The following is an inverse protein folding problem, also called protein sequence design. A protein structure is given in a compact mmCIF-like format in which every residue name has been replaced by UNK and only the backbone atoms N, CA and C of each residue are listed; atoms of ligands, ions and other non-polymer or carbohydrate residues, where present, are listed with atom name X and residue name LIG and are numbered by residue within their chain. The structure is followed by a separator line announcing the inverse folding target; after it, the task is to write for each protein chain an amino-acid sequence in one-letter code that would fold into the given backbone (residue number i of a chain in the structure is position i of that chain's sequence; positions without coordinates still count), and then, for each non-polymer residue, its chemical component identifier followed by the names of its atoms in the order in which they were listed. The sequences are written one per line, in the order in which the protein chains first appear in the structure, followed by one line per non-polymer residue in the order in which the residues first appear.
data_IF_282920929231
#
_entry.id   IF_282920929231
#
_cell.length_a   1.000
_cell.length_b   1.000
_cell.length_c   1.000
_cell.angle_alpha   90.00
_cell.angle_beta   90.00
_cell.angle_gamma   90.00
#
_symmetry.space_group_name_H-M   'P 1'
#
loop_
_entity.id
_entity.type
_entity.pdbx_description
1 polymer ?
#
# COMPACT_ATOMS: atom_id res chain seq x y z
N UNK A 1 -47.72 7.36 6.70
CA UNK A 1 -47.13 6.52 5.65
C UNK A 1 -45.79 7.18 5.38
N UNK A 2 -44.52 6.82 5.27
CA UNK A 2 -44.14 4.85 5.39
C UNK A 2 -42.57 4.98 5.86
N UNK A 3 -42.73 4.23 7.18
CA UNK A 3 -41.25 3.66 7.25
C UNK A 3 -40.51 2.53 7.07
N UNK A 4 -39.52 3.35 6.51
CA UNK A 4 -38.37 1.50 5.91
C UNK A 4 -37.47 1.38 6.51
N UNK A 5 -37.82 0.47 7.55
CA UNK A 5 -36.81 -0.65 8.18
C UNK A 5 -36.19 -1.31 6.97
N UNK A 6 -34.41 -1.73 7.50
CA UNK A 6 -33.90 -2.81 6.82
C UNK A 6 -33.43 -3.26 7.68
N UNK A 7 -33.92 -4.75 7.09
CA UNK A 7 -33.46 -6.23 8.49
C UNK A 7 -32.12 -6.37 8.01
N UNK A 8 -31.29 -6.66 8.69
CA UNK A 8 -29.86 -7.61 9.16
C UNK A 8 -30.69 -8.76 9.25
N UNK A 9 -29.69 -9.69 7.81
CA UNK A 9 -29.75 -11.05 7.67
C UNK A 9 -28.83 -11.89 8.52
N UNK A 10 -28.92 -12.28 9.08
CA UNK A 10 -27.63 -13.31 9.97
C UNK A 10 -27.85 -14.75 9.27
N UNK A 11 -26.89 -15.84 8.42
CA UNK A 11 -26.60 -17.08 8.39
C UNK A 11 -25.58 -17.23 9.36
N UNK A 12 -26.35 -18.86 9.48
CA UNK A 12 -25.54 -19.36 9.98
C UNK A 12 -24.92 -20.55 8.91
N UNK A 13 -23.78 -21.17 9.47
CA UNK A 13 -23.10 -21.94 8.79
C UNK A 13 -22.97 -23.56 9.54
N UNK A 14 -23.64 -24.30 9.32
CA UNK A 14 -23.22 -25.97 9.88
C UNK A 14 -22.08 -26.63 9.61
N UNK A 15 -21.21 -26.93 10.99
CA UNK A 15 -20.27 -28.10 9.89
C UNK A 15 -20.30 -29.34 9.32
N UNK A 16 -19.77 -29.66 8.13
CA UNK A 16 -19.47 -31.03 7.96
C UNK A 16 -18.52 -31.81 7.69
N UNK A 17 -17.89 -32.38 8.34
CA UNK A 17 -16.55 -33.26 8.46
C UNK A 17 -15.97 -33.80 6.77
N UNK A 18 -15.37 -33.38 6.10
CA UNK A 18 -14.86 -34.97 5.30
C UNK A 18 -13.18 -34.67 5.17
N UNK A 19 -12.61 -35.57 5.97
CA UNK A 19 -11.04 -35.69 5.82
C UNK A 19 -11.00 -35.89 4.59
N UNK A 20 -9.49 -35.00 3.58
CA UNK A 20 -9.01 -35.37 2.78
C UNK A 20 -7.91 -35.43 2.33
N UNK A 21 -7.02 -36.58 1.90
CA UNK A 21 -5.56 -36.82 1.88
C UNK A 21 -4.57 -35.84 1.07
N UNK A 22 -3.77 -34.67 1.75
CA UNK A 22 -2.85 -33.58 1.14
C UNK A 22 -2.08 -34.65 0.46
N UNK A 23 -1.76 -34.07 -1.05
CA UNK A 23 -0.80 -34.25 -2.04
C UNK A 23 0.12 -32.68 -1.42
N UNK A 24 1.44 -33.28 -0.79
CA UNK A 24 2.35 -32.03 -0.96
C UNK A 24 2.25 -31.61 -2.47
N UNK A 25 2.03 -30.55 -2.87
CA UNK A 25 2.00 -29.58 -3.89
C UNK A 25 3.55 -29.16 -3.91
N UNK A 26 4.36 -29.66 -5.04
CA UNK A 26 5.48 -29.14 -5.50
C UNK A 26 4.96 -27.80 -6.35
N UNK A 27 5.28 -26.59 -6.01
CA UNK A 27 5.33 -25.22 -6.84
C UNK A 27 5.96 -25.32 -7.81
N UNK A 28 5.93 -25.90 -9.58
CA UNK A 28 6.52 -25.65 -10.43
C UNK A 28 7.13 -24.54 -11.25
N UNK A 29 7.83 -23.96 -10.58
CA UNK A 29 8.66 -22.55 -10.60
C UNK A 29 9.29 -22.45 -12.08
N UNK A 30 8.28 -22.64 -13.30
CA UNK A 30 8.55 -22.31 -14.64
C UNK A 30 8.30 -21.06 -15.05
N UNK A 31 9.05 -19.92 -15.28
CA UNK A 31 8.55 -18.86 -15.27
C UNK A 31 9.30 -18.45 -16.64
N UNK A 32 8.64 -17.50 -17.62
CA UNK A 32 9.35 -16.50 -18.28
C UNK A 32 9.87 -15.34 -17.45
N UNK A 33 11.26 -15.44 -17.14
CA UNK A 33 11.84 -14.62 -16.46
C UNK A 33 12.03 -13.08 -17.34
N UNK A 34 10.77 -11.85 -16.81
CA UNK A 34 10.82 -11.01 -17.04
C UNK A 34 12.12 -10.34 -16.23
N UNK A 35 13.16 -9.99 -17.15
CA UNK A 35 14.47 -9.42 -16.28
C UNK A 35 14.12 -8.04 -14.87
N UNK A 36 14.07 -8.22 -13.71
CA UNK A 36 13.92 -7.63 -12.79
C UNK A 36 14.73 -6.13 -12.98
N UNK A 37 14.33 -5.34 -13.41
CA UNK A 37 15.53 -4.31 -13.12
C UNK A 37 15.94 -4.13 -11.49
N UNK A 38 16.68 -4.37 -11.35
CA UNK A 38 17.15 -4.22 -9.81
C UNK A 38 17.55 -2.73 -9.42
N UNK A 39 17.09 -2.49 -8.32
CA UNK A 39 17.22 -1.09 -7.67
C UNK A 39 18.75 -1.17 -7.20
N UNK A 40 19.56 -0.60 -8.47
CA UNK A 40 20.82 -0.02 -8.01
C UNK A 40 21.29 0.15 -6.20
N UNK A 41 22.39 -0.85 -5.88
CA UNK A 41 22.73 -1.48 -4.96
C UNK A 41 23.50 -0.18 -4.26
N UNK A 42 23.87 1.08 -5.28
CA UNK A 42 23.80 2.43 -5.02
C UNK A 42 23.06 3.60 -4.60
N UNK A 43 21.88 3.23 -4.17
CA UNK A 43 20.96 4.48 -3.53
C UNK A 43 21.63 4.73 -2.49
N UNK A 44 22.00 5.48 -1.83
CA UNK A 44 22.54 6.40 -0.95
C UNK A 44 21.61 6.05 0.67
N UNK A 45 20.12 6.33 -0.02
CA UNK A 45 19.11 6.32 0.67
C UNK A 45 19.31 4.93 1.76
N UNK A 46 19.00 4.84 3.01
CA UNK A 46 18.59 3.47 3.90
C UNK A 46 16.77 3.59 4.01
N UNK A 47 15.68 4.60 3.24
CA UNK A 47 14.62 4.21 3.42
C UNK A 47 14.04 4.65 2.15
N UNK A 48 12.49 4.03 1.68
CA UNK A 48 12.27 4.12 0.72
C UNK A 48 10.51 3.93 1.00
N UNK A 49 9.60 5.15 0.55
CA UNK A 49 8.40 5.12 -0.06
C UNK A 49 8.53 4.33 -1.47
N UNK A 50 7.26 3.25 -1.24
CA UNK A 50 6.95 2.36 -2.43
C UNK A 50 5.64 2.74 -2.48
N UNK A 51 5.31 2.92 -3.98
CA UNK A 51 4.16 3.38 -4.78
C UNK A 51 3.42 2.44 -5.83
N UNK A 52 2.56 1.45 -5.73
CA UNK A 52 2.24 0.13 -6.52
C UNK A 52 1.59 0.90 -7.64
N UNK A 53 1.76 0.39 -8.59
CA UNK A 53 0.64 0.84 -10.20
C UNK A 53 0.92 -0.54 -10.94
N UNK A 54 -1.12 -0.52 -11.19
CA UNK A 54 -0.99 -1.55 -11.60
C UNK A 54 -1.86 -1.18 -12.93
N UNK A 55 -2.48 -2.05 -14.20
CA UNK A 55 -3.09 -1.65 -15.62
C UNK A 55 -3.98 -1.44 -15.29
N UNK A 56 -4.78 -2.15 -14.30
CA UNK A 56 -6.58 -2.15 -14.43
C UNK A 56 -7.52 -0.91 -14.45
N UNK A 57 -6.53 -0.10 -13.85
CA UNK A 57 -7.31 1.36 -13.05
C UNK A 57 -7.70 2.21 -14.01
N UNK A 58 -8.00 2.84 -15.34
CA UNK A 58 -8.65 3.48 -16.12
C UNK A 58 -8.38 2.72 -17.36
N UNK A 59 -7.33 2.59 -18.22
CA UNK A 59 -7.33 2.93 -19.80
C UNK A 59 -7.23 1.56 -20.65
N UNK A 60 -7.70 2.08 -22.07
CA UNK A 60 -7.48 1.58 -23.19
C UNK A 60 -6.12 1.39 -23.92
N UNK A 61 -5.71 0.99 -24.36
CA UNK A 61 -4.51 1.32 -25.02
C UNK A 61 -4.48 1.96 -26.09
N UNK A 62 -5.21 2.45 -26.52
CA UNK A 62 -5.83 3.75 -27.30
C UNK A 62 -5.89 5.65 -26.81
N UNK A 63 -5.66 5.57 -25.28
CA UNK A 63 -6.17 6.36 -24.51
C UNK A 63 -5.07 7.07 -24.40
N UNK A 64 -4.91 8.53 -24.21
CA UNK A 64 -3.75 9.16 -23.55
C UNK A 64 -3.22 9.12 -22.50
N UNK A 65 -2.12 8.66 -21.96
CA UNK A 65 -1.50 8.34 -20.55
C UNK A 65 -2.22 9.63 -19.45
N UNK A 66 -2.34 10.82 -19.84
CA UNK A 66 -3.41 11.42 -18.55
C UNK A 66 -4.71 11.06 -18.40
N UNK A 67 -5.02 10.01 -19.18
CA UNK A 67 -6.67 9.27 -18.84
C UNK A 67 -6.49 8.34 -17.65
N UNK A 68 -5.25 7.84 -17.25
CA UNK A 68 -4.86 6.85 -16.36
C UNK A 68 -4.86 7.69 -15.35
N UNK A 69 -5.98 7.42 -14.03
CA UNK A 69 -6.16 8.60 -12.65
C UNK A 69 -5.24 7.53 -11.62
N UNK A 70 -4.84 6.55 -11.82
CA UNK A 70 -3.76 6.38 -11.01
C UNK A 70 -2.27 6.58 -10.84
N UNK A 71 -2.15 6.39 -12.22
CA UNK A 71 -0.55 6.69 -13.27
C UNK A 71 -0.60 8.29 -12.62
N UNK A 72 -1.62 9.26 -12.69
CA UNK A 72 -1.55 10.15 -12.71
C UNK A 72 -1.26 11.11 -11.03
N UNK A 73 -2.01 10.01 -10.37
CA UNK A 73 -2.04 9.69 -8.97
C UNK A 73 -0.73 9.47 -8.25
N UNK A 74 0.05 8.63 -9.48
CA UNK A 74 1.26 8.15 -8.87
C UNK A 74 1.78 9.19 -9.40
N UNK A 75 1.99 9.99 -10.36
CA UNK A 75 3.58 11.28 -10.86
C UNK A 75 2.86 12.36 -9.54
N UNK A 76 2.00 12.40 -9.57
CA UNK A 76 1.13 13.97 -8.05
C UNK A 76 2.03 13.10 -6.81
N UNK A 77 1.77 11.72 -6.92
CA UNK A 77 2.73 11.99 -5.29
C UNK A 77 4.24 11.78 -5.62
N UNK A 78 5.00 11.45 -6.55
CA UNK A 78 6.19 11.18 -6.80
C UNK A 78 6.78 13.07 -7.03
N UNK A 79 5.59 14.11 -7.58
CA UNK A 79 6.22 15.71 -7.11
C UNK A 79 5.74 16.29 -5.84
N UNK A 80 4.88 15.32 -5.28
CA UNK A 80 5.02 15.85 -3.98
C UNK A 80 5.56 15.68 -3.15
N UNK A 81 6.77 14.23 -2.79
CA UNK A 81 7.74 13.94 -2.07
C UNK A 81 8.84 14.34 -2.48
N UNK A 82 9.52 14.69 -3.91
CA UNK A 82 10.81 15.08 -4.82
C UNK A 82 10.84 16.81 -4.60
N UNK A 83 9.80 17.10 -5.31
CA UNK A 83 9.63 19.11 -5.24
C UNK A 83 8.98 19.76 -4.63
N UNK A 84 7.89 19.18 -4.13
CA UNK A 84 6.33 19.92 -3.82
C UNK A 84 7.01 20.68 -2.28
N UNK A 85 7.78 22.27 -2.41
CA UNK A 85 8.52 22.59 -1.68
C UNK A 85 7.82 22.41 0.03
N UNK A 86 6.40 22.51 -0.10
CA UNK A 86 5.71 22.33 1.60
C UNK A 86 6.01 20.81 1.94
N UNK A 87 6.34 19.75 1.27
CA UNK A 87 6.14 18.29 1.55
C UNK A 87 7.13 17.41 0.71
N UNK A 88 8.27 18.13 0.37
CA UNK A 88 9.18 17.00 -0.12
C UNK A 88 10.51 16.70 0.77
N UNK A 89 10.75 15.73 0.57
CA UNK A 89 11.72 15.03 1.71
C UNK A 89 12.71 16.18 1.78
N UNK A 90 13.24 15.87 2.82
CA UNK A 90 14.78 17.17 3.51
C UNK A 90 15.45 16.20 3.54
N UNK A 91 15.32 15.00 3.87
CA UNK A 91 16.71 13.42 4.37
C UNK A 91 16.49 13.00 3.08
N UNK A 92 17.31 11.80 2.81
CA UNK A 92 17.64 11.14 1.47
C UNK A 92 16.54 9.74 1.68
N UNK A 93 15.54 10.13 1.63
CA UNK A 93 14.53 9.03 1.14
C UNK A 93 14.51 8.49 -0.54
N UNK A 94 14.29 7.21 -0.96
CA UNK A 94 14.29 6.83 -2.37
C UNK A 94 12.53 6.90 -2.32
N UNK A 95 12.14 6.91 -3.56
CA UNK A 95 10.44 7.23 -4.16
C UNK A 95 10.77 5.94 -4.94
N UNK A 96 10.23 5.17 -5.13
CA UNK A 96 10.42 3.65 -5.60
C UNK A 96 8.61 3.51 -6.12
N UNK A 97 8.86 3.37 -7.40
CA UNK A 97 7.13 2.86 -8.22
C UNK A 97 7.16 1.48 -7.89
N UNK A 98 6.55 0.65 -8.08
CA UNK A 98 6.77 -0.88 -8.05
C UNK A 98 5.39 -1.42 -9.11
N UNK A 99 6.03 -1.70 -10.51
CA UNK A 99 5.02 -1.28 -11.77
C UNK A 99 4.57 -2.65 -12.16
N UNK A 100 3.61 -3.22 -12.09
CA UNK A 100 3.12 -4.39 -12.98
C UNK A 100 3.84 -4.56 -14.23
N UNK A 101 4.02 -5.49 -15.16
CA UNK A 101 4.27 -5.86 -16.46
C UNK A 101 3.12 -5.02 -17.63
N UNK A 102 1.99 -4.42 -16.84
CA UNK A 102 1.04 -4.27 -17.83
C UNK A 102 1.33 -2.81 -17.40
N UNK A 103 2.02 -1.99 -17.03
CA UNK A 103 2.28 -0.88 -16.91
C UNK A 103 3.15 -0.78 -18.39
N UNK A 104 2.64 0.57 -19.32
CA UNK A 104 3.20 0.38 -20.56
C UNK A 104 4.94 1.38 -20.27
N UNK A 105 5.41 1.37 -21.26
CA UNK A 105 7.37 1.73 -20.82
C UNK A 105 6.98 3.35 -21.22
N UNK A 106 6.23 4.33 -21.69
CA UNK A 106 5.92 5.20 -21.72
C UNK A 106 5.95 6.02 -20.51
N UNK A 107 4.80 5.38 -19.89
CA UNK A 107 4.72 5.93 -17.78
C UNK A 107 5.77 5.47 -17.41
N UNK A 108 6.29 4.32 -17.25
CA UNK A 108 7.74 4.38 -16.43
C UNK A 108 8.83 5.20 -16.96
N UNK A 109 8.58 5.44 -18.09
CA UNK A 109 9.91 6.55 -18.43
C UNK A 109 9.38 7.85 -18.07
N UNK A 110 8.38 8.08 -18.05
CA UNK A 110 7.59 9.40 -17.62
C UNK A 110 8.04 9.28 -16.23
N UNK A 111 7.59 8.33 -15.35
CA UNK A 111 7.78 8.61 -13.88
C UNK A 111 9.56 8.36 -13.09
N UNK A 112 10.74 7.64 -14.18
CA UNK A 112 11.91 7.86 -14.28
C UNK A 112 12.37 9.25 -14.13
N UNK A 113 12.02 9.63 -15.56
CA UNK A 113 11.94 11.26 -15.47
C UNK A 113 11.47 12.33 -14.51
N UNK A 114 10.24 11.79 -13.95
CA UNK A 114 10.26 12.40 -12.74
C UNK A 114 11.22 12.31 -11.59
N UNK A 115 12.20 11.49 -11.29
CA UNK A 115 13.09 11.53 -10.43
C UNK A 115 12.53 9.93 -9.57
N UNK A 116 11.73 8.94 -9.69
CA UNK A 116 11.29 8.07 -9.34
C UNK A 116 11.89 7.05 -9.83
N UNK A 117 12.11 6.07 -8.71
CA UNK A 117 12.96 4.85 -8.93
C UNK A 117 11.85 3.80 -9.54
N UNK A 118 12.18 3.13 -11.00
CA UNK A 118 10.69 2.26 -11.27
C UNK A 118 11.33 0.68 -11.45
N UNK A 119 10.56 0.01 -10.52
CA UNK A 119 10.95 -1.67 -10.74
C UNK A 119 9.97 -2.30 -11.26
N UNK A 120 10.39 -3.04 -12.07
CA UNK A 120 9.17 -3.96 -12.45
C UNK A 120 9.09 -5.18 -11.98
N UNK A 121 7.82 -5.29 -11.55
CA UNK A 121 7.21 -6.41 -10.34
C UNK A 121 6.46 -7.43 -10.64
N UNK A 122 6.89 -8.74 -10.57
CA UNK A 122 6.67 -10.21 -11.52
C UNK A 122 5.16 -10.25 -10.66
N UNK A 123 4.23 -10.64 -11.56
CA UNK A 123 2.83 -10.77 -11.52
C UNK A 123 3.04 -11.95 -9.83
N UNK A 124 2.39 -12.01 -8.43
CA UNK A 124 1.95 -12.74 -7.95
C UNK A 124 1.00 -13.77 -8.48
N UNK A 125 1.16 -15.09 -8.37
CA UNK A 125 0.27 -16.11 -8.55
C UNK A 125 -0.72 -16.52 -7.69
N UNK A 126 -2.10 -16.49 -8.01
CA UNK A 126 -2.83 -17.35 -6.77
C UNK A 126 -4.01 -17.82 -7.57
N UNK A 127 -4.85 -18.87 -6.91
CA UNK A 127 -5.59 -19.19 -7.56
C UNK A 127 -7.08 -18.58 -7.37
N UNK A 128 -6.96 -17.39 -6.14
CA UNK A 128 -8.81 -16.53 -5.48
C UNK A 128 -9.23 -16.23 -6.84
N UNK A 129 -10.18 -16.66 -6.39
CA UNK A 129 -11.86 -15.53 -7.53
C UNK A 129 -11.68 -14.13 -7.10
N UNK A 130 -11.24 -13.03 -7.42
CA UNK A 130 -11.09 -12.07 -6.89
C UNK A 130 -12.63 -11.40 -7.69
N UNK A 131 -13.68 -10.97 -6.90
CA UNK A 131 -14.99 -10.63 -7.62
C UNK A 131 -15.11 -9.15 -7.81
N UNK A 132 -13.60 -8.25 -7.81
CA UNK A 132 -13.44 -6.82 -7.76
C UNK A 132 -12.67 -7.09 -9.09
N UNK A 133 -12.83 -6.69 -10.27
CA UNK A 133 -11.71 -6.97 -11.40
C UNK A 133 -10.16 -6.72 -10.91
N UNK A 134 -10.47 -5.49 -10.79
CA UNK A 134 -8.96 -4.55 -10.26
C UNK A 134 -7.88 -4.85 -9.40
N UNK A 135 -9.15 -5.47 -7.73
CA UNK A 135 -8.37 -6.31 -7.36
C UNK A 135 -7.40 -7.25 -7.53
N UNK A 136 -7.06 -7.75 -8.50
CA UNK A 136 -6.58 -8.99 -9.52
C UNK A 136 -5.22 -8.58 -9.29
N UNK A 137 -4.35 -7.68 -8.81
CA UNK A 137 -3.40 -7.23 -9.09
C UNK A 137 -2.73 -6.47 -7.72
N UNK A 138 -3.52 -5.94 -6.62
CA UNK A 138 -3.18 -5.53 -5.55
C UNK A 138 -2.53 -6.42 -4.72
N UNK A 139 -2.50 -7.67 -4.87
CA UNK A 139 -1.51 -8.82 -4.19
C UNK A 139 0.26 -8.56 -4.13
N UNK A 140 0.59 -8.12 -6.06
CA UNK A 140 2.02 -7.27 -5.75
C UNK A 140 2.29 -6.63 -5.11
N UNK A 141 1.44 -5.88 -4.27
CA UNK A 141 1.94 -5.30 -3.51
C UNK A 141 2.85 -5.44 -2.12
N UNK A 142 2.87 -6.85 -2.40
CA UNK A 142 3.48 -7.85 -1.36
C UNK A 142 5.33 -8.17 -1.56
N UNK A 143 5.17 -7.39 -2.91
CA UNK A 143 6.30 -7.36 -3.51
C UNK A 143 7.73 -5.98 -2.82
N UNK A 144 7.02 -5.08 -2.07
CA UNK A 144 7.10 -4.32 -1.44
C UNK A 144 8.09 -5.14 0.19
N UNK A 145 7.88 -6.00 0.15
CA UNK A 145 8.62 -6.95 1.42
C UNK A 145 9.38 -7.88 0.56
N UNK A 146 10.05 -7.80 -0.32
CA UNK A 146 10.94 -8.81 -0.77
C UNK A 146 11.69 -8.11 -0.86
N UNK A 147 13.18 -8.79 -0.07
CA UNK A 147 14.60 -7.50 0.07
C UNK A 147 15.38 -7.45 -1.34
N UNK A 148 14.68 -8.24 -2.10
CA UNK A 148 15.74 -8.32 -3.37
C UNK A 148 15.00 -7.31 -4.47
N UNK A 149 13.93 -7.19 -4.44
CA UNK A 149 12.99 -5.77 -4.85
C UNK A 149 13.35 -4.67 -3.83
N UNK A 150 12.98 -4.47 -2.96
CA UNK A 150 12.74 -3.55 -1.88
C UNK A 150 14.07 -3.52 -1.04
N UNK A 151 15.57 -3.35 -1.60
CA UNK A 151 16.74 -2.88 -0.33
C UNK A 151 17.18 -2.36 0.15
N UNK A 152 15.95 -1.96 0.80
CA UNK A 152 15.81 -0.67 2.00
C UNK A 152 15.79 -1.34 3.01
N UNK A 153 16.48 -0.58 4.62
CA UNK A 153 16.12 -0.29 6.00
C UNK A 153 14.64 -0.77 6.39
N UNK A 154 13.87 0.22 5.75
CA UNK A 154 12.70 0.30 5.93
C UNK A 154 11.67 0.97 4.69
N UNK A 155 10.35 0.55 4.37
CA UNK A 155 10.13 0.73 3.39
C UNK A 155 8.74 1.57 3.62
N UNK A 156 8.23 2.90 3.08
CA UNK A 156 6.53 3.09 3.42
C UNK A 156 5.92 2.88 2.22
N UNK A 157 4.60 1.45 2.23
CA UNK A 157 4.49 1.38 1.26
C UNK A 157 2.56 2.72 1.39
N UNK A 158 3.12 3.29 0.23
CA UNK A 158 1.75 4.01 0.23
C UNK A 158 0.36 4.09 -0.63
N UNK A 159 -0.48 3.92 -0.84
CA UNK A 159 -1.51 3.95 -2.00
C UNK A 159 -1.23 5.47 -3.16
N UNK A 160 -1.12 5.11 -4.63
CA UNK A 160 -1.08 6.21 -5.18
C UNK A 160 -1.98 7.20 -5.03
N UNK A 161 -3.06 7.27 -5.05
CA UNK A 161 -3.97 8.08 -4.53
C UNK A 161 -4.21 8.81 -3.13
N UNK A 162 -3.10 8.88 -2.54
CA UNK A 162 -2.60 9.75 -0.94
C UNK A 162 -1.82 11.19 -1.60
N UNK A 163 -2.45 11.81 -0.86
CA UNK A 163 -2.25 13.68 -0.75
C UNK A 163 -1.59 13.81 0.01
N UNK A 164 -0.61 14.01 0.32
CA UNK A 164 0.40 14.61 1.41
C UNK A 164 0.56 15.97 1.72
N UNK A 165 0.39 16.44 2.83
CA UNK A 165 0.19 17.88 3.40
C UNK A 165 1.66 18.84 3.94
N UNK A 166 2.76 17.52 4.67
CA UNK A 166 4.10 17.68 5.05
C UNK A 166 4.88 16.81 4.92
N UNK A 167 6.30 16.91 4.56
CA UNK A 167 7.35 16.39 4.38
C UNK A 167 7.14 15.14 5.74
N UNK A 168 7.60 13.39 4.86
CA UNK A 168 6.85 12.23 5.47
C UNK A 168 8.68 11.98 6.10
N UNK A 169 10.03 12.86 5.94
CA UNK A 169 11.16 12.40 6.78
C UNK A 169 10.62 11.23 8.04
N UNK A 170 10.64 11.78 8.95
CA UNK A 170 10.07 12.09 10.44
C UNK A 170 9.02 10.41 10.46
N UNK A 171 8.48 9.71 9.68
CA UNK A 171 7.89 8.20 9.59
C UNK A 171 8.27 7.33 9.86
N UNK A 172 9.60 7.34 9.61
CA UNK A 172 10.86 6.42 9.45
C UNK A 172 11.42 6.39 10.66
N UNK A 173 11.56 7.48 11.78
CA UNK A 173 11.95 7.67 12.75
C UNK A 173 10.77 7.47 14.00
N UNK A 174 9.24 7.11 13.51
CA UNK A 174 8.07 6.60 14.39
C UNK A 174 8.36 5.40 15.28
N UNK A 175 8.06 6.01 16.71
CA UNK A 175 8.47 4.83 17.54
C UNK A 175 8.05 3.13 17.72
N UNK A 176 7.22 3.47 17.10
CA UNK A 176 6.81 2.10 16.63
C UNK A 176 6.84 1.07 15.07
N UNK A 177 7.66 1.71 14.54
CA UNK A 177 8.81 1.57 13.32
C UNK A 177 9.73 0.95 14.13
N UNK A 178 10.34 0.26 14.79
CA UNK A 178 11.68 -0.41 15.82
C UNK A 178 11.47 -1.87 15.53
N UNK A 179 12.29 -2.83 15.35
CA UNK A 179 12.46 -4.19 15.30
C UNK A 179 11.75 -4.54 16.26
N UNK A 180 11.06 -5.18 16.16
CA UNK A 180 10.20 -6.48 17.38
C UNK A 180 10.42 -7.84 17.30
N UNK A 181 10.56 -8.68 18.49
CA UNK A 181 10.99 -9.79 18.50
C UNK A 181 9.84 -10.56 17.86
N UNK A 182 9.90 -11.88 17.34
CA UNK A 182 8.81 -12.70 17.09
C UNK A 182 7.83 -13.30 18.54
N UNK A 183 6.81 -13.37 18.91
CA UNK A 183 6.34 -14.15 19.71
C UNK A 183 6.44 -16.07 19.76
N UNK A 184 7.21 -16.08 19.79
CA UNK A 184 7.06 -18.06 19.64
C UNK A 184 6.35 -18.56 20.33
N UNK A 185 5.45 -17.88 21.34
CA UNK A 185 4.71 -18.67 21.97
C UNK A 185 3.30 -18.60 21.10
N UNK A 186 2.91 -18.12 19.89
CA UNK A 186 2.27 -18.20 18.91
C UNK A 186 2.42 -18.22 18.03
N UNK A 187 3.37 -19.33 17.69
CA UNK A 187 3.68 -19.51 15.92
C UNK A 187 2.35 -20.35 15.25
N UNK A 188 2.78 -19.81 13.85
CA UNK A 188 1.74 -20.35 13.29
C UNK A 188 1.31 -21.85 13.19
N UNK A 189 0.70 -22.34 12.03
CA UNK A 189 0.03 -23.93 12.02
C UNK A 189 1.72 -24.42 11.55
N UNK A 190 1.71 -25.54 11.65
CA UNK A 190 2.94 -26.19 11.30
C UNK A 190 2.90 -26.79 9.67
N UNK A 191 1.87 -26.04 9.09
CA UNK A 191 2.33 -26.09 7.59
C UNK A 191 2.50 -24.45 6.89
N UNK A 192 3.02 -23.73 7.72
CA UNK A 192 3.45 -22.45 7.47
C UNK A 192 4.55 -22.39 7.47
N UNK A 193 5.82 -21.47 6.56
CA UNK A 193 7.02 -21.27 6.19
C UNK A 193 7.72 -20.94 7.57
N UNK A 194 8.38 -20.76 8.09
CA UNK A 194 9.11 -20.03 9.26
C UNK A 194 9.39 -18.83 9.63
N UNK A 195 9.31 -18.35 10.49
CA UNK A 195 8.78 -16.65 10.58
C UNK A 195 10.49 -16.10 11.12
N UNK A 196 11.15 -15.19 10.92
CA UNK A 196 12.26 -14.20 10.85
C UNK A 196 12.08 -14.33 12.80
N UNK A 197 13.44 -14.09 13.09
CA UNK A 197 13.87 -13.79 14.85
C UNK A 197 12.97 -12.85 15.06
N UNK A 198 12.58 -11.40 14.24
CA UNK A 198 12.24 -10.28 14.58
C UNK A 198 11.75 -9.43 12.89
N UNK A 199 10.45 -8.80 13.14
CA UNK A 199 10.08 -7.93 12.07
C UNK A 199 10.15 -6.30 12.65
N UNK A 200 9.56 -5.91 11.54
CA UNK A 200 9.29 -4.44 11.67
C UNK A 200 8.17 -4.48 10.76
N UNK A 201 6.15 -3.96 11.69
CA UNK A 201 5.20 -3.84 10.61
C UNK A 201 4.59 -2.76 11.47
N UNK A 202 4.31 -1.84 10.66
CA UNK A 202 3.59 -0.65 11.81
C UNK A 202 2.57 0.10 10.16
N UNK A 203 1.36 0.29 10.53
CA UNK A 203 0.30 0.39 10.32
C UNK A 203 -0.86 1.53 10.62
N UNK A 204 -1.75 1.95 10.23
CA UNK A 204 -3.00 2.70 10.58
C UNK A 204 -4.53 2.02 11.10
N UNK A 205 -4.57 2.09 11.90
CA UNK A 205 -6.39 1.62 12.00
C UNK A 205 -7.08 2.05 10.99
N UNK A 206 -8.26 0.84 10.42
CA UNK A 206 -9.09 1.12 9.10
C UNK A 206 -10.49 1.01 10.16
N UNK A 207 -10.59 2.53 10.53
CA UNK A 207 -12.01 2.92 11.12
C UNK A 207 -13.03 3.85 9.96
N UNK A 208 -13.82 2.49 9.87
CA UNK A 208 -14.74 3.06 8.64
C UNK A 208 -15.85 4.46 9.02
N UNK A 209 -16.50 4.48 10.59
CA UNK A 209 -17.41 5.44 10.94
C UNK A 209 -16.99 6.29 11.80
N UNK A 210 -15.71 6.99 11.41
CA UNK A 210 -15.13 8.26 12.10
C UNK A 210 -16.01 9.02 12.84
N UNK A 211 -15.71 9.85 14.18
CA UNK A 211 -16.56 11.15 14.78
C UNK A 211 -15.26 11.95 13.81
N UNK A 212 -16.03 13.25 14.46
CA UNK A 212 -15.38 14.53 13.77
C UNK A 212 -14.55 15.05 15.18
N UNK A 213 -13.21 14.07 15.63
CA UNK A 213 -12.79 14.15 16.58
C UNK A 213 -11.21 13.90 15.99
N UNK A 214 -9.96 14.84 16.65
CA UNK A 214 -8.98 14.56 16.90
C UNK A 214 -7.92 14.73 17.82
N UNK A 215 -7.29 13.42 18.31
CA UNK A 215 -6.96 12.18 18.11
C UNK A 215 -8.31 11.58 17.79
N UNK A 216 -8.86 10.56 17.02
CA UNK A 216 -9.57 9.73 17.66
C UNK A 216 -9.69 8.82 18.98
N UNK A 217 -10.43 8.05 19.47
CA UNK A 217 -10.59 7.32 20.35
C UNK A 217 -10.40 5.60 20.02
N UNK A 218 -9.39 5.59 19.12
CA UNK A 218 -8.99 4.26 18.29
C UNK A 218 -9.19 2.60 19.61
N UNK A 219 -8.34 2.87 20.89
CA UNK A 219 -8.49 2.16 22.11
C UNK A 219 -9.91 1.37 22.14
N UNK A 220 -10.99 2.23 22.28
CA UNK A 220 -12.89 2.09 22.48
C UNK A 220 -13.40 1.72 21.24
N UNK A 221 -12.20 2.03 19.53
CA UNK A 221 -13.19 1.39 18.68
C UNK A 221 -12.95 -0.22 18.50
N UNK A 222 -14.51 -0.43 17.52
CA UNK A 222 -14.42 -2.18 17.62
C UNK A 222 -13.74 -2.97 16.80
N UNK A 223 -12.83 -2.33 15.65
CA UNK A 223 -12.49 -2.42 14.64
C UNK A 223 -10.30 -2.43 14.95
N UNK A 224 -10.40 -2.09 16.12
CA UNK A 224 -9.00 -1.25 16.62
C UNK A 224 -7.53 -2.04 15.85
N UNK A 225 -7.78 -3.50 15.86
CA UNK A 225 -7.25 -4.83 15.63
C UNK A 225 -6.66 -5.08 14.33
N UNK A 226 -7.61 -3.86 13.06
CA UNK A 226 -7.31 -4.51 11.59
C UNK A 226 -6.98 -2.58 11.26
N UNK A 227 -5.92 -3.00 10.50
CA UNK A 227 -5.36 -1.79 10.04
C UNK A 227 -5.50 -1.73 8.29
N UNK A 228 -5.69 -0.57 7.68
CA UNK A 228 -5.66 -0.05 6.39
C UNK A 228 -4.20 -0.73 5.66
N UNK A 229 -4.59 -0.99 4.65
CA UNK A 229 -3.02 -1.27 4.04
C UNK A 229 -2.69 -0.20 2.85
N UNK A 230 -3.68 0.93 2.59
CA UNK A 230 -3.15 2.08 1.75
C UNK A 230 -1.61 2.73 2.59
N UNK A 231 -1.45 2.60 3.94
CA UNK A 231 -0.16 3.22 4.70
C UNK A 231 0.45 2.33 5.35
N UNK A 232 1.61 1.46 5.05
CA UNK A 232 2.34 0.88 6.03
C UNK A 232 3.47 0.62 6.20
N UNK A 233 4.35 0.83 6.87
CA UNK A 233 5.83 1.22 6.89
C UNK A 233 5.97 -0.84 7.47
N UNK A 234 7.52 -1.11 6.49
CA UNK A 234 7.84 -2.73 6.73
C UNK A 234 9.37 -2.69 6.83
N UNK A 235 9.92 -3.51 7.57
CA UNK A 235 11.49 -3.84 6.92
C UNK A 235 11.14 -5.03 6.02
N UNK A 236 11.50 -5.03 4.62
CA UNK A 236 11.54 -5.81 3.70
C UNK A 236 12.53 -6.87 4.40
N UNK A 237 11.95 -8.29 4.41
CA UNK A 237 12.97 -9.62 5.22
C UNK A 237 11.98 -10.62 4.24
N UNK A 238 12.94 -11.43 3.85
CA UNK A 238 12.98 -12.86 2.86
C UNK A 238 11.90 -14.09 3.50
N UNK A 239 12.01 -13.90 4.96
CA UNK A 239 11.01 -15.03 5.80
C UNK A 239 9.72 -14.40 5.56
N UNK A 240 9.93 -13.12 6.10
CA UNK A 240 8.22 -12.85 5.91
C UNK A 240 8.11 -12.45 4.67
N UNK A 241 8.07 -12.26 3.56
CA UNK A 241 8.18 -12.09 2.02
C UNK A 241 7.79 -13.54 1.47
N UNK A 242 8.11 -15.00 2.28
CA UNK A 242 7.78 -16.25 1.94
C UNK A 242 6.54 -16.59 2.84
N UNK A 243 6.89 -16.38 3.75
CA UNK A 243 5.27 -16.36 4.46
C UNK A 243 4.03 -16.07 3.97
N UNK A 244 4.06 -14.74 3.85
CA UNK A 244 2.69 -13.96 2.78
C UNK A 244 2.49 -14.65 1.69
N UNK A 245 3.87 -15.25 0.89
CA UNK A 245 2.75 -16.06 -0.17
C UNK A 245 2.82 -17.62 0.18
N UNK A 246 3.21 -18.22 1.22
CA UNK A 246 2.41 -19.36 1.59
C UNK A 246 1.04 -19.10 2.08
N UNK A 247 0.61 -17.85 2.44
CA UNK A 247 -0.57 -17.55 3.36
C UNK A 247 -1.55 -17.67 1.42
N UNK A 248 -1.34 -16.50 0.46
CA UNK A 248 -1.57 -16.08 -0.36
C UNK A 248 -2.15 -17.61 -0.96
N UNK A 249 -1.24 -18.72 -0.47
CA UNK A 249 -1.50 -19.91 -1.43
C UNK A 249 -2.84 -20.85 -0.85
N UNK A 250 -3.07 -20.02 0.32
CA UNK A 250 -4.03 -20.85 1.36
C UNK A 250 -5.33 -20.09 1.53
N UNK A 251 -6.10 -19.70 0.26
CA UNK A 251 -7.29 -18.79 0.18
C UNK A 251 -7.97 -19.26 1.82
N UNK A 252 -8.65 -20.20 2.33
CA UNK A 252 -9.32 -20.87 3.34
C UNK A 252 -8.93 -20.04 4.47
N UNK A 253 -7.76 -19.63 4.57
CA UNK A 253 -7.07 -18.88 6.44
C UNK A 253 -7.44 -17.87 6.46
N UNK A 254 -7.66 -16.88 5.77
CA UNK A 254 -7.94 -15.62 5.45
C UNK A 254 -8.98 -14.96 5.04
N UNK A 255 -9.63 -14.21 5.21
CA UNK A 255 -10.88 -13.21 4.20
C UNK A 255 -10.15 -12.59 3.22
N UNK A 256 -10.57 -12.51 1.95
CA UNK A 256 -10.24 -12.09 1.16
C UNK A 256 -11.38 -10.71 0.41
N UNK A 257 -12.03 -10.10 1.02
CA UNK A 257 -13.16 -9.04 1.05
C UNK A 257 -12.00 -7.87 0.37
N UNK A 258 -10.95 -7.42 1.11
CA UNK A 258 -9.96 -6.59 0.87
C UNK A 258 -8.50 -7.24 0.59
N UNK A 259 -8.29 -7.58 -0.54
CA UNK A 259 -7.10 -9.00 -0.87
C UNK A 259 -6.17 -8.96 -0.18
N UNK A 260 -5.17 -7.79 -0.02
CA UNK A 260 -3.81 -7.81 0.48
C UNK A 260 -3.94 -7.59 1.77
N UNK A 261 -4.62 -6.27 1.88
CA UNK A 261 -5.24 -6.27 3.46
C UNK A 261 -5.32 -7.43 4.27
N UNK A 262 -5.99 -8.21 3.97
CA UNK A 262 -6.86 -8.81 4.52
C UNK A 262 -5.60 -10.20 5.28
N UNK A 263 -5.21 -10.53 4.39
CA UNK A 263 -3.60 -10.94 4.24
C UNK A 263 -2.81 -10.85 4.76
N UNK A 264 -2.62 -9.45 4.88
CA UNK A 264 -1.43 -8.77 5.99
C UNK A 264 -2.42 -8.43 7.63
N UNK A 265 -3.58 -8.47 7.43
CA UNK A 265 -4.13 -8.01 8.74
C UNK A 265 -4.56 -9.69 9.33
N UNK A 266 -4.22 -11.06 8.26
CA UNK A 266 -4.12 -12.20 9.14
C UNK A 266 -2.92 -12.28 9.62
N UNK A 267 -2.00 -11.91 8.33
CA UNK A 267 0.00 -11.96 9.00
C UNK A 267 -0.30 -11.57 10.49
N UNK A 268 -0.55 -9.95 10.77
CA UNK A 268 0.07 -9.28 11.67
C UNK A 268 -1.19 -9.16 12.73
N UNK A 269 -2.25 -9.94 12.60
CA UNK A 269 -3.02 -9.71 13.94
C UNK A 269 -2.76 -9.47 15.15
N UNK A 270 -3.34 -8.88 16.35
CA UNK A 270 -2.60 -8.85 17.60
C UNK A 270 -2.57 -9.79 18.41
N UNK A 271 -3.59 -11.13 18.18
CA UNK A 271 -3.00 -12.16 18.92
C UNK A 271 -2.49 -13.67 18.11
N UNK A 272 -1.54 -13.08 17.06
CA UNK A 272 -0.95 -13.66 16.16
C UNK A 272 1.06 -13.39 16.81
N UNK A 273 1.78 -13.92 15.98
CA UNK A 273 3.07 -13.58 16.17
C UNK A 273 4.03 -12.85 16.20
N UNK A 274 3.55 -12.34 14.89
CA UNK A 274 4.07 -10.64 14.78
C UNK A 274 2.76 -9.41 14.50
N UNK A 275 2.13 -8.89 16.12
CA UNK A 275 1.54 -8.12 15.99
C UNK A 275 1.87 -6.63 15.04
N UNK A 276 0.59 -6.02 14.20
CA UNK A 276 1.29 -4.62 13.32
C UNK A 276 0.96 -3.85 14.98
N UNK A 277 1.97 -2.99 14.56
CA UNK A 277 2.37 -1.01 15.43
C UNK A 277 1.29 -0.29 15.34
N UNK A 278 0.67 0.04 15.97
CA UNK A 278 -0.12 1.80 15.46
C UNK A 278 1.11 2.45 15.46
N UNK A 279 1.35 3.32 13.93
CA UNK A 279 2.03 4.47 13.77
C UNK A 279 1.26 5.38 14.36
N UNK A 280 1.86 6.42 14.54
CA UNK A 280 0.72 8.04 14.89
C UNK A 280 -0.05 8.46 14.40
N UNK A 281 -1.56 8.62 14.72
CA UNK A 281 -2.47 9.06 14.32
C UNK A 281 -2.36 10.18 13.20
N UNK A 282 -1.37 11.16 13.70
CA UNK A 282 -1.56 12.39 12.56
C UNK A 282 -0.31 11.72 11.37
N UNK A 283 -0.17 10.46 11.01
CA UNK A 283 0.52 10.15 9.81
C UNK A 283 -0.61 10.00 8.82
N UNK A 284 -1.74 9.12 9.10
CA UNK A 284 -2.78 8.81 8.01
C UNK A 284 -4.11 8.41 9.29
N UNK A 285 -5.23 8.86 9.04
CA UNK A 285 -6.43 8.04 8.96
C UNK A 285 -7.49 8.41 8.09
N UNK A 286 -8.36 6.46 8.04
CA UNK A 286 -9.18 6.44 7.10
C UNK A 286 -10.54 6.32 7.37
N UNK A 287 -12.10 7.20 7.03
CA UNK A 287 -11.78 8.11 6.21
C UNK A 287 -11.30 9.48 6.84
N UNK A 288 -10.50 10.04 5.49
CA UNK A 288 -10.07 11.90 6.21
C UNK A 288 -10.89 12.74 6.74
N UNK A 289 -11.16 13.40 7.44
CA UNK A 289 -12.01 14.57 7.92
C UNK A 289 -11.71 16.02 8.23
N UNK A 290 -12.11 16.74 7.49
CA UNK A 290 -11.92 18.03 8.31
C UNK A 290 -11.15 18.23 9.08
N UNK A 291 -11.42 17.69 10.57
CA UNK A 291 -10.77 17.73 12.16
C UNK A 291 -9.15 17.30 12.25
N UNK A 292 -8.81 16.11 10.24
CA UNK A 292 -7.56 16.34 10.28
C UNK A 292 -6.93 17.08 9.87
N UNK A 293 -7.36 17.66 8.88
CA UNK A 293 -6.78 18.35 7.79
C UNK A 293 -6.45 19.71 8.61
N UNK A 294 -7.74 20.29 9.64
CA UNK A 294 -7.18 21.60 10.60
C UNK A 294 -6.20 20.91 11.64
N UNK A 295 -6.07 19.68 12.02
CA UNK A 295 -5.16 19.17 13.18
C UNK A 295 -3.43 18.94 12.41
N UNK A 296 -3.19 18.98 10.61
CA UNK A 296 -1.96 19.14 10.28
C UNK A 296 -1.59 17.86 10.03
N UNK A 297 -2.91 16.72 9.61
CA UNK A 297 -2.64 15.12 9.23
C UNK A 297 -1.46 14.88 7.86
N UNK A 298 -0.31 14.41 7.89
CA UNK A 298 0.66 14.06 7.25
C UNK A 298 -0.14 14.15 5.71
N UNK A 299 -0.86 13.09 5.35
CA UNK A 299 -1.44 11.95 4.82
C UNK A 299 -2.96 12.11 4.50
N UNK A 300 -3.67 12.59 3.66
CA UNK A 300 -4.97 12.15 3.07
C UNK A 300 -5.79 11.12 1.98
N UNK A 301 -6.06 10.05 2.21
CA UNK A 301 -6.60 8.81 1.17
C UNK A 301 -7.67 10.04 0.41
N UNK A 302 -7.73 10.89 -0.59
CA UNK A 302 -7.77 11.39 -1.46
C UNK A 302 -8.09 11.16 -3.07
N UNK A 303 -8.89 10.93 -3.69
CA UNK A 303 -8.61 10.75 -5.25
C UNK A 303 -9.23 12.09 -5.73
N UNK A 304 -8.53 12.40 -6.75
CA UNK A 304 -8.60 14.16 -6.97
C UNK A 304 -9.95 13.91 -8.13
N UNK A 305 -9.79 12.71 -8.87
CA UNK A 305 -10.96 12.28 -9.81
C UNK A 305 -12.20 11.97 -9.21
N UNK A 306 -12.36 12.14 -7.63
CA UNK A 306 -13.80 12.12 -7.14
C UNK A 306 -14.57 13.56 -7.04
N UNK A 307 -15.50 13.78 -7.06
CA UNK A 307 -16.85 14.61 -7.21
C UNK A 307 -16.77 14.76 -5.57
N UNK A 308 -16.07 15.85 -4.85
CA UNK A 308 -15.81 16.46 -3.31
C UNK A 308 -15.65 17.93 -3.77
N UNK A 309 -16.43 18.47 -2.77
CA UNK A 309 -15.73 20.10 -2.33
C UNK A 309 -15.41 20.05 -0.84
N UNK A 310 -14.92 19.26 -0.21
CA UNK A 310 -14.37 19.51 1.53
C UNK A 310 -12.55 19.29 1.17
N UNK A 311 -12.14 19.73 2.31
CA UNK A 311 -10.69 19.77 2.20
C UNK A 311 -10.11 19.03 1.75
N UNK A 312 -10.15 17.75 1.47
CA UNK A 312 -9.34 16.84 0.90
C UNK A 312 -9.42 16.45 -0.34
N UNK A 313 -10.38 16.50 -0.93
CA UNK A 313 -10.60 16.55 -2.01
C UNK A 313 -10.31 18.10 -2.96
N UNK A 314 -10.28 19.63 -1.82
CA UNK A 314 -9.57 20.40 -2.64
C UNK A 314 -8.35 20.50 -2.58
N UNK A 315 -7.41 19.92 -1.28
CA UNK A 315 -6.68 19.51 -1.47
C UNK A 315 -5.91 18.72 -2.65
N UNK A 316 -6.33 17.35 -3.15
CA UNK A 316 -5.90 16.52 -3.54
C UNK A 316 -5.63 17.15 -5.20
N UNK A 317 -7.18 17.99 -5.87
CA UNK A 317 -6.80 18.72 -7.67
C UNK A 317 -5.96 20.00 -7.07
N UNK A 318 -5.73 20.97 -6.12
CA UNK A 318 -4.33 21.58 -6.28
C UNK A 318 -2.87 20.98 -5.86
N UNK A 319 -2.85 20.15 -5.57
CA UNK A 319 -1.49 18.92 -5.76
C UNK A 319 -1.01 18.60 -7.32
N UNK A 320 -2.63 17.96 -7.85
CA UNK A 320 -2.44 17.50 -9.41
C UNK A 320 -2.09 19.02 -10.38
N UNK A 321 -2.96 19.62 -10.02
CA UNK A 321 -2.63 21.22 -11.00
C UNK A 321 -0.99 21.75 -10.56
N UNK A 322 -0.70 21.69 -9.76
CA UNK A 322 0.87 22.08 -8.87
C UNK A 322 1.96 21.16 -9.91
N UNK A 323 1.20 19.90 -9.66
CA UNK A 323 2.55 19.05 -10.50
C UNK A 323 2.55 19.25 -11.89
N UNK A 324 1.32 19.56 -12.34
CA UNK A 324 1.17 19.85 -13.92
C UNK A 324 1.70 21.20 -14.37
N UNK A 325 1.59 22.11 -13.36
CA UNK A 325 2.28 23.51 -14.01
C UNK A 325 4.02 23.56 -13.51
N UNK A 326 4.52 22.76 -12.50
CA UNK A 326 5.98 22.40 -12.73
C UNK A 326 6.66 21.31 -13.66
N UNK A 327 5.70 21.02 -14.13
CA UNK A 327 6.35 20.16 -15.12
C UNK A 327 6.26 20.76 -16.55
N UNK A 328 5.02 21.49 -16.85
CA UNK A 328 5.11 22.10 -17.81
C UNK A 328 6.25 23.62 -18.03
N UNK A 329 6.36 23.90 -16.74
CA UNK A 329 7.66 25.07 -16.71
C UNK A 329 8.76 24.39 -16.72
N UNK A 330 9.11 22.95 -16.34
CA UNK A 330 10.56 22.31 -16.54
C UNK A 330 10.36 22.52 -18.04
N UNK A 331 9.43 22.02 -18.68
CA UNK A 331 9.96 21.32 -20.14
C UNK A 331 10.00 22.50 -21.11
N UNK A 332 9.22 23.83 -21.05
CA UNK A 332 9.33 24.62 -21.74
C UNK A 332 10.64 25.28 -21.58
N UNK A 333 11.34 25.27 -20.45
CA UNK A 333 12.50 25.89 -20.39
C UNK A 333 13.25 25.03 -21.16
N UNK A 334 13.11 23.46 -21.40
CA UNK A 334 14.47 22.69 -21.66
C UNK A 334 14.21 22.97 -23.62
N UNK A 335 12.76 23.38 -23.72
CA UNK A 335 12.58 23.69 -25.63
C UNK A 335 13.58 24.99 -26.20
N UNK A 336 13.26 25.30 -25.36
CA UNK A 336 14.07 26.84 -25.52
C UNK A 336 15.64 27.19 -25.35
N UNK A 337 16.11 26.26 -24.70
CA UNK A 337 17.36 26.26 -24.55
C UNK A 337 18.03 25.43 -25.50
#
# INVERSE_FOLDING_TARGET
MASFSVLFGIWFYSRGSIFSTFRQANIDQSFLHFGTTPIPTASSSQYAVAIFLGKWWDEKDSDGDDIDSYYVAARTLVYQLLYAPETKFTSPVSVVILATEAVRESKRQRLRADGAIVVDTERLNHSLEIGVAQYREVFDKLRAFDPTVMPFEKVALIDADMVVTRPLDALFQDTNTTLSPVDNSKLPAADLPELPDSYTFAATPDIPARKQIFPPDVDNEWHRDYFNAGVMLSSPNDKLFQYYLAILAQPDIFGHMWPEQDLLNFAHRWDGPMPWRQLNLSWHLKPPLEVDVDAGMAMLHCKYWESGEDSCHRISRARRWQMQGFWEGIERKNIRA
#
